data_IF_246927225951
#
_entry.id   IF_246927225951
#
_cell.length_a   1.000
_cell.length_b   1.000
_cell.length_c   1.000
_cell.angle_alpha   90.00
_cell.angle_beta   90.00
_cell.angle_gamma   90.00
#
_symmetry.space_group_name_H-M   'P 1'
#
loop_
_entity.id
_entity.type
_entity.pdbx_description
1 polymer ?
#
# COMPACT_ATOMS: atom_id res chain seq x y z
N UNK A 1 -27.55 -25.77 -43.40
CA UNK A 1 -28.04 -24.14 -42.87
C UNK A 1 -28.10 -24.12 -41.26
N UNK A 2 -27.10 -24.03 -40.79
CA UNK A 2 -26.57 -23.32 -39.82
C UNK A 2 -26.21 -21.96 -39.89
N UNK A 3 -27.35 -20.91 -38.85
CA UNK A 3 -26.45 -19.49 -38.38
C UNK A 3 -25.56 -19.57 -37.86
N UNK A 4 -24.65 -18.89 -38.38
CA UNK A 4 -23.41 -18.23 -37.49
C UNK A 4 -24.18 -17.36 -36.48
N UNK A 5 -23.55 -17.45 -35.12
CA UNK A 5 -24.35 -16.26 -34.15
C UNK A 5 -23.72 -14.83 -34.77
N UNK A 6 -24.28 -13.62 -34.86
CA UNK A 6 -23.43 -12.44 -34.91
C UNK A 6 -23.09 -11.89 -34.11
N UNK A 7 -21.69 -11.60 -33.76
CA UNK A 7 -20.94 -10.97 -33.01
C UNK A 7 -21.49 -9.48 -32.96
N UNK A 8 -22.38 -9.04 -32.43
CA UNK A 8 -23.36 -8.04 -32.14
C UNK A 8 -21.86 -6.86 -31.45
N UNK A 9 -20.62 -6.47 -32.20
CA UNK A 9 -20.00 -5.20 -31.94
C UNK A 9 -20.96 -4.40 -30.68
N UNK A 10 -21.11 -4.16 -29.53
CA UNK A 10 -21.21 -3.40 -29.02
C UNK A 10 -20.82 -2.39 -28.86
N UNK A 11 -20.54 -1.22 -29.58
CA UNK A 11 -20.28 0.28 -29.32
C UNK A 11 -20.35 0.00 -28.04
N UNK A 12 -19.37 0.72 -27.42
CA UNK A 12 -19.42 0.85 -26.03
C UNK A 12 -19.63 2.33 -26.43
N UNK A 13 -20.96 2.70 -25.52
CA UNK A 13 -21.55 4.35 -25.79
C UNK A 13 -21.30 4.94 -24.71
N UNK A 14 -20.77 5.98 -25.39
CA UNK A 14 -20.09 7.30 -24.34
C UNK A 14 -20.96 7.69 -23.17
N UNK A 15 -22.09 7.05 -23.33
CA UNK A 15 -22.77 6.70 -21.97
C UNK A 15 -23.03 6.34 -21.24
N UNK A 16 -22.18 4.78 -21.22
CA UNK A 16 -21.85 3.95 -20.50
C UNK A 16 -20.62 5.06 -19.30
N UNK A 17 -19.70 5.68 -19.94
CA UNK A 17 -18.59 6.09 -19.48
C UNK A 17 -19.02 7.53 -18.64
N UNK A 18 -19.78 8.42 -18.35
CA UNK A 18 -20.47 8.91 -17.69
C UNK A 18 -20.97 9.21 -16.29
N UNK A 19 -20.96 7.65 -15.69
CA UNK A 19 -21.86 7.39 -14.47
C UNK A 19 -20.26 6.79 -13.13
N UNK A 20 -19.14 6.72 -13.93
CA UNK A 20 -17.90 6.12 -13.25
C UNK A 20 -17.31 6.77 -12.50
N UNK A 21 -17.33 8.45 -12.89
CA UNK A 21 -16.40 9.48 -12.08
C UNK A 21 -17.42 9.98 -10.75
N UNK A 22 -17.09 9.51 -9.53
CA UNK A 22 -17.57 9.99 -8.45
C UNK A 22 -19.32 10.38 -7.98
N UNK A 23 -19.84 8.82 -7.28
CA UNK A 23 -20.96 9.66 -6.52
C UNK A 23 -19.78 9.45 -4.78
N UNK A 24 -19.08 10.92 -4.80
CA UNK A 24 -18.34 11.62 -3.83
C UNK A 24 -18.63 11.82 -2.44
N UNK A 25 -20.15 11.62 -2.59
CA UNK A 25 -21.13 11.54 -1.16
C UNK A 25 -21.28 9.62 -0.63
N UNK A 26 -20.91 9.02 -1.28
CA UNK A 26 -20.67 7.83 -0.58
C UNK A 26 -19.32 7.03 -0.25
N UNK A 27 -18.19 7.75 -0.71
CA UNK A 27 -17.22 7.56 -0.17
C UNK A 27 -16.80 7.49 0.96
N UNK A 28 -16.36 6.16 2.30
CA UNK A 28 -16.71 6.74 3.23
C UNK A 28 -14.78 7.34 3.54
N UNK A 29 -14.96 7.89 4.61
CA UNK A 29 -13.61 8.73 5.38
C UNK A 29 -12.21 7.44 4.98
N UNK A 30 -12.72 6.55 5.14
CA UNK A 30 -11.62 5.30 5.21
C UNK A 30 -10.97 5.41 4.02
N UNK A 31 -11.43 5.58 2.36
CA UNK A 31 -10.76 5.47 1.15
C UNK A 31 -9.39 7.18 1.12
N UNK A 32 -10.48 8.03 1.72
CA UNK A 32 -9.97 9.28 1.87
C UNK A 32 -8.44 8.99 2.76
N UNK A 33 -8.44 8.29 3.32
CA UNK A 33 -7.30 8.25 4.50
C UNK A 33 -6.14 7.07 3.44
N UNK A 34 -6.62 6.45 2.78
CA UNK A 34 -5.73 5.01 2.58
C UNK A 34 -4.75 5.66 1.05
N UNK A 35 -5.22 7.00 0.28
CA UNK A 35 -4.32 7.49 -0.79
C UNK A 35 -3.16 7.88 0.04
N UNK A 36 -3.57 9.10 0.59
CA UNK A 36 -2.04 9.84 0.60
C UNK A 36 -1.34 9.41 1.72
N UNK A 37 -1.49 8.36 2.89
CA UNK A 37 -0.51 8.04 3.43
C UNK A 37 0.05 7.14 2.97
N UNK A 38 -0.41 6.28 1.91
CA UNK A 38 0.34 5.17 0.99
C UNK A 38 1.38 5.85 -0.02
N UNK A 39 1.17 6.78 -0.97
CA UNK A 39 2.01 7.23 -1.44
C UNK A 39 3.06 7.67 -0.42
N UNK A 40 2.94 8.11 0.51
CA UNK A 40 4.24 8.53 1.29
C UNK A 40 4.85 6.89 1.77
N UNK A 41 4.27 6.35 1.96
CA UNK A 41 4.51 4.79 2.64
C UNK A 41 5.93 4.00 1.06
N UNK A 42 4.92 4.23 -0.18
CA UNK A 42 5.56 3.91 -1.08
C UNK A 42 7.02 4.57 -1.81
N UNK A 43 6.93 6.24 -1.87
CA UNK A 43 7.79 6.71 -1.99
C UNK A 43 9.29 6.42 -0.83
N UNK A 44 8.73 5.86 0.93
CA UNK A 44 9.75 5.92 1.17
C UNK A 44 10.57 4.29 0.83
N UNK A 45 9.93 3.36 0.69
CA UNK A 45 10.22 2.17 0.26
C UNK A 45 11.04 2.41 -0.80
N UNK A 46 10.47 2.95 -1.97
CA UNK A 46 11.20 3.30 -3.09
C UNK A 46 12.43 4.26 -2.91
N UNK A 47 12.47 4.84 -1.76
CA UNK A 47 13.76 5.54 -1.94
C UNK A 47 14.67 5.09 -1.06
N UNK A 48 14.11 3.73 0.10
CA UNK A 48 15.12 3.43 0.41
C UNK A 48 15.38 2.06 0.10
N UNK A 49 14.97 1.40 -1.03
CA UNK A 49 15.60 0.85 -2.15
C UNK A 49 16.45 1.61 -2.92
N UNK A 50 16.13 2.41 -3.55
CA UNK A 50 17.25 3.57 -4.29
C UNK A 50 18.10 4.40 -3.67
N UNK A 51 18.50 4.54 -2.27
CA UNK A 51 19.86 4.69 -1.49
C UNK A 51 20.46 3.52 -1.44
N UNK A 52 19.33 2.16 -0.97
CA UNK A 52 21.00 1.06 -1.12
C UNK A 52 21.62 0.51 -2.12
N UNK A 53 20.95 0.75 -3.81
CA UNK A 53 21.31 0.80 -4.77
C UNK A 53 22.82 1.90 -5.35
N UNK A 54 22.19 3.14 -4.69
CA UNK A 54 23.43 3.96 -5.19
C UNK A 54 24.53 3.86 -4.42
N UNK A 55 24.92 2.75 -3.46
CA UNK A 55 25.79 2.60 -2.78
C UNK A 55 26.27 3.39 -1.83
N UNK A 56 25.01 4.57 -1.33
CA UNK A 56 26.47 5.93 -0.84
C UNK A 56 26.02 5.60 0.66
N UNK A 57 25.74 4.54 1.04
CA UNK A 57 26.00 3.85 2.37
C UNK A 57 26.68 2.74 2.48
N UNK A 58 28.07 2.17 2.19
CA UNK A 58 28.97 0.66 2.25
C UNK A 58 28.03 0.39 3.22
N UNK A 59 27.32 -1.19 3.56
CA UNK A 59 26.75 -1.74 5.19
C UNK A 59 27.69 -1.82 6.07
N UNK A 60 28.86 -0.78 6.15
CA UNK A 60 29.45 -1.14 7.49
C UNK A 60 28.82 0.29 8.62
N UNK A 61 27.95 1.13 7.94
CA UNK A 61 27.84 2.05 9.03
C UNK A 61 26.15 2.02 9.06
N UNK A 62 25.81 1.47 9.97
CA UNK A 62 24.00 0.73 10.03
C UNK A 62 23.79 1.99 10.41
N UNK A 63 24.27 3.03 11.56
CA UNK A 63 23.80 4.26 11.95
C UNK A 63 23.32 5.26 10.86
N UNK A 64 24.03 5.15 9.70
CA UNK A 64 24.05 6.40 8.75
C UNK A 64 22.68 5.94 7.64
N UNK A 65 22.58 4.77 7.61
CA UNK A 65 21.27 4.10 7.03
C UNK A 65 20.17 4.48 7.81
N UNK A 66 20.18 4.32 9.37
CA UNK A 66 19.33 4.61 10.08
C UNK A 66 18.44 6.30 10.11
N UNK A 67 19.44 6.86 10.12
CA UNK A 67 19.37 8.34 10.21
C UNK A 67 19.21 8.52 8.36
N UNK A 68 19.58 7.82 7.67
CA UNK A 68 19.13 8.37 6.31
C UNK A 68 17.41 8.39 6.57
N UNK A 69 16.90 7.35 6.60
CA UNK A 69 15.79 6.96 6.98
C UNK A 69 14.84 7.75 7.28
N UNK A 70 15.28 7.73 8.98
CA UNK A 70 14.84 8.92 9.53
C UNK A 70 14.19 10.14 8.68
N UNK A 71 15.59 11.06 8.10
CA UNK A 71 15.32 12.01 7.27
C UNK A 71 13.83 12.17 6.35
N UNK A 72 14.67 11.34 5.33
CA UNK A 72 13.31 10.55 4.22
C UNK A 72 11.86 10.67 4.87
N UNK A 73 12.00 9.93 5.68
CA UNK A 73 10.42 9.64 6.45
C UNK A 73 10.13 10.95 6.71
N UNK A 74 10.55 11.85 7.35
CA UNK A 74 10.37 13.22 8.14
C UNK A 74 10.02 13.95 6.77
N UNK A 75 10.54 14.45 6.02
CA UNK A 75 10.24 14.92 4.51
C UNK A 75 8.99 14.70 4.26
N UNK A 76 9.28 13.30 3.57
CA UNK A 76 7.98 12.73 3.14
C UNK A 76 6.38 12.90 3.64
N UNK A 77 6.82 12.56 4.93
CA UNK A 77 5.32 13.05 5.84
C UNK A 77 4.59 14.20 5.59
N UNK A 78 5.50 15.65 5.35
CA UNK A 78 5.22 16.93 4.72
C UNK A 78 4.05 16.65 3.87
N UNK A 79 4.86 16.60 2.74
CA UNK A 79 3.99 15.92 1.32
C UNK A 79 3.10 15.19 1.83
N UNK A 80 3.27 14.36 2.68
CA UNK A 80 1.62 13.48 2.41
C UNK A 80 0.84 14.22 3.59
N UNK A 81 0.70 14.83 4.31
CA UNK A 81 0.36 15.81 5.10
C UNK A 81 -0.60 16.75 3.96
N UNK A 82 0.27 17.04 2.84
CA UNK A 82 -0.30 18.50 2.39
C UNK A 82 -0.94 17.62 0.82
N UNK A 83 -0.93 16.68 0.36
CA UNK A 83 -1.31 15.93 -0.20
C UNK A 83 -2.91 15.21 0.33
N UNK A 84 -3.17 14.51 1.17
CA UNK A 84 -3.91 14.35 2.27
C UNK A 84 -5.12 15.73 2.52
N UNK A 85 -4.52 16.41 2.84
CA UNK A 85 -5.30 17.17 3.26
C UNK A 85 -5.97 18.28 1.58
N UNK A 86 -5.11 18.48 0.33
CA UNK A 86 -5.52 18.92 -0.33
C UNK A 86 -6.89 18.03 -1.19
N UNK A 87 -6.28 16.70 -1.15
CA UNK A 87 -7.25 16.01 -1.62
C UNK A 87 -8.70 15.45 -1.45
N UNK A 88 -8.56 15.52 -0.05
CA UNK A 88 -9.59 15.73 0.99
C UNK A 88 -10.68 17.06 0.61
N UNK A 89 -9.81 18.02 0.32
CA UNK A 89 -10.55 19.10 0.41
C UNK A 89 -11.10 19.69 -1.32
N UNK A 90 -10.53 19.00 -2.21
CA UNK A 90 -10.79 18.78 -3.81
C UNK A 90 -12.04 17.94 -3.45
N UNK A 91 -12.30 17.23 -2.67
CA UNK A 91 -13.54 15.97 -2.62
C UNK A 91 -14.68 16.62 -1.51
N UNK A 92 -14.86 17.66 -1.65
CA UNK A 92 -15.17 18.62 -0.73
C UNK A 92 -15.82 18.03 0.50
N UNK A 93 -14.87 17.78 1.32
CA UNK A 93 -14.65 17.16 2.75
C UNK A 93 -14.38 18.15 3.99
N UNK A 94 -15.37 18.17 4.42
CA UNK A 94 -15.12 19.41 5.61
C UNK A 94 -14.32 19.25 6.84
N UNK A 95 -13.65 18.00 7.65
CA UNK A 95 -13.12 17.86 8.94
C UNK A 95 -11.85 17.05 8.77
N UNK A 96 -10.70 18.16 7.89
CA UNK A 96 -9.54 17.88 7.50
C UNK A 96 -8.88 17.65 8.69
N UNK A 97 -9.08 18.06 9.88
CA UNK A 97 -8.57 17.73 11.07
C UNK A 97 -8.40 15.84 10.99
N UNK A 98 -9.39 15.80 11.67
CA UNK A 98 -9.90 14.40 11.52
C UNK A 98 -9.34 13.13 10.39
N UNK A 99 -9.51 13.86 9.12
CA UNK A 99 -8.46 12.96 7.71
C UNK A 99 -6.67 12.88 8.73
N UNK A 100 -6.27 14.25 8.58
CA UNK A 100 -4.88 14.47 9.29
C UNK A 100 -4.65 13.13 10.13
N UNK A 101 -5.26 13.29 11.19
CA UNK A 101 -5.23 12.45 12.25
C UNK A 101 -5.18 10.72 12.04
N UNK A 102 -6.22 10.89 11.16
CA UNK A 102 -6.09 9.25 11.09
C UNK A 102 -5.51 8.43 10.02
N UNK A 103 -4.75 9.51 9.61
CA UNK A 103 -3.75 9.34 8.28
C UNK A 103 -2.44 9.57 8.93
N UNK A 104 -1.83 9.75 9.97
CA UNK A 104 -0.96 9.72 10.83
C UNK A 104 -1.46 8.22 11.76
N UNK A 105 -2.51 7.70 12.41
CA UNK A 105 -2.94 6.74 12.67
C UNK A 105 -2.71 5.45 12.34
N UNK A 106 -2.91 5.37 10.93
CA UNK A 106 -3.02 4.19 10.43
C UNK A 106 -1.48 3.62 9.95
N UNK A 107 -0.64 4.02 9.68
CA UNK A 107 0.82 3.54 9.98
C UNK A 107 1.15 3.50 11.09
N UNK A 108 1.28 4.21 11.80
CA UNK A 108 1.88 4.38 13.46
C UNK A 108 1.16 3.27 13.97
N UNK A 109 -0.37 3.65 14.27
CA UNK A 109 -0.94 2.60 15.10
C UNK A 109 -0.56 1.53 15.31
N UNK A 110 -0.74 0.58 14.77
CA UNK A 110 -0.02 -1.20 14.25
C UNK A 110 1.09 -0.96 14.56
N UNK A 111 2.43 0.06 14.23
CA UNK A 111 3.97 -0.54 14.43
C UNK A 111 4.18 0.28 15.81
N UNK A 112 3.11 1.05 16.45
CA UNK A 112 3.33 1.36 17.99
C UNK A 112 2.43 0.40 19.20
N UNK A 113 1.70 -0.19 18.68
CA UNK A 113 1.25 -1.48 19.48
C UNK A 113 2.35 -2.72 19.26
N UNK A 114 2.85 -3.13 18.57
CA UNK A 114 3.38 -3.97 18.34
C UNK A 114 4.43 -3.70 18.91
N UNK A 115 5.18 -2.17 19.21
CA UNK A 115 6.52 -1.77 19.88
C UNK A 115 6.23 -2.34 20.91
N UNK A 116 4.69 -1.55 22.34
CA UNK A 116 4.60 -2.11 23.21
C UNK A 116 4.42 -3.08 23.68
N UNK A 117 3.98 -4.23 22.80
CA UNK A 117 3.68 -5.32 23.24
C UNK A 117 5.37 -5.83 23.10
N UNK A 118 5.85 -5.57 22.44
CA UNK A 118 7.44 -6.70 22.33
C UNK A 118 8.04 -5.89 23.58
N UNK A 119 7.86 -4.69 23.54
CA UNK A 119 8.52 -3.55 24.45
C UNK A 119 8.28 -4.48 26.49
N UNK A 120 6.81 -4.43 26.32
CA UNK A 120 6.61 -5.32 27.34
C UNK A 120 7.43 -6.87 27.71
N UNK A 121 7.06 -7.42 26.63
CA UNK A 121 7.57 -8.87 26.62
C UNK A 121 9.53 -8.86 26.88
N UNK A 122 10.07 -8.01 26.35
CA UNK A 122 11.24 -7.59 26.81
C UNK A 122 11.54 -7.35 27.93
N UNK A 123 10.93 -6.73 28.45
CA UNK A 123 10.58 -6.58 30.11
C UNK A 123 10.40 -7.34 31.07
N UNK A 124 9.38 -8.25 31.21
CA UNK A 124 9.22 -9.21 31.63
C UNK A 124 10.46 -10.29 31.42
N UNK A 125 11.05 -10.58 30.48
CA UNK A 125 12.33 -11.35 30.33
C UNK A 125 13.42 -10.72 30.94
N UNK A 126 13.67 -9.66 31.27
CA UNK A 126 14.43 -8.74 31.71
C UNK A 126 15.60 -9.12 30.44
N UNK A 127 15.21 -8.55 29.12
CA UNK A 127 15.86 -8.97 28.29
C UNK A 127 16.75 -8.02 27.61
N UNK A 128 17.93 -7.69 27.46
CA UNK A 128 18.88 -6.39 26.68
C UNK A 128 18.31 -5.93 25.21
N UNK A 129 17.13 -6.74 24.55
CA UNK A 129 16.47 -5.85 23.87
C UNK A 129 14.91 -5.33 24.37
N UNK A 130 15.22 -5.21 25.77
CA UNK A 130 14.13 -4.20 26.43
C UNK A 130 14.79 -2.78 26.09
N UNK A 131 14.18 -1.88 25.80
CA UNK A 131 14.81 -0.35 24.92
C UNK A 131 14.48 0.72 26.93
N UNK A 132 15.73 1.08 26.65
CA UNK A 132 15.93 1.59 28.03
C UNK A 132 14.81 3.24 28.32
N UNK A 133 14.51 3.60 29.47
CA UNK A 133 13.31 4.84 29.47
C UNK A 133 13.99 6.25 28.25
N UNK A 134 15.14 6.34 28.01
CA UNK A 134 15.57 7.26 27.66
C UNK A 134 15.87 6.86 25.56
N UNK A 135 15.84 5.96 25.40
CA UNK A 135 15.34 5.81 23.87
C UNK A 135 14.38 5.91 23.72
N UNK A 136 13.02 5.12 24.39
CA UNK A 136 11.87 5.55 24.28
C UNK A 136 11.48 7.03 24.17
N UNK A 137 11.94 8.05 25.13
CA UNK A 137 12.01 9.25 25.24
C UNK A 137 12.28 9.88 23.75
N UNK A 138 13.66 9.76 23.19
CA UNK A 138 14.06 9.64 21.88
C UNK A 138 13.00 9.30 20.58
N UNK A 139 12.07 8.50 20.56
CA UNK A 139 11.66 7.71 19.68
C UNK A 139 10.17 8.48 19.50
N UNK A 140 9.86 8.70 20.97
CA UNK A 140 8.55 9.81 21.11
C UNK A 140 9.19 10.81 20.71
N UNK A 141 10.14 11.85 20.69
CA UNK A 141 10.54 12.91 20.42
C UNK A 141 10.47 13.20 18.69
N UNK A 142 11.17 12.02 17.83
CA UNK A 142 11.20 12.22 16.76
C UNK A 142 9.79 12.04 16.45
N UNK A 143 8.99 11.10 16.95
CA UNK A 143 7.34 10.63 16.45
C UNK A 143 6.73 12.30 16.43
N UNK A 144 7.16 13.02 17.62
CA UNK A 144 6.43 14.39 17.82
C UNK A 144 6.77 15.42 16.55
N UNK A 145 8.35 14.97 16.10
CA UNK A 145 9.11 16.13 15.01
C UNK A 145 8.02 15.64 13.94
N UNK A 146 7.80 14.29 13.55
CA UNK A 146 7.22 14.11 12.25
C UNK A 146 5.93 14.05 12.44
N UNK A 147 4.92 13.98 13.05
CA UNK A 147 3.91 14.33 13.04
C UNK A 147 4.07 15.47 13.15
N UNK A 148 4.38 17.09 13.94
CA UNK A 148 4.49 18.28 13.48
C UNK A 148 4.58 18.37 11.93
N UNK A 149 5.60 17.93 11.22
CA UNK A 149 5.94 18.04 9.35
C UNK A 149 4.52 17.70 8.93
N UNK A 150 3.71 16.92 9.38
CA UNK A 150 2.55 16.19 8.57
C UNK A 150 1.53 17.06 9.13
N UNK A 151 1.44 17.78 10.18
CA UNK A 151 0.47 18.87 10.52
C UNK A 151 0.61 20.41 9.52
N UNK A 152 1.87 20.80 9.69
CA UNK A 152 2.58 21.64 8.67
C UNK A 152 1.88 21.71 7.17
N UNK A 153 2.49 20.48 6.56
CA UNK A 153 2.02 19.80 5.06
C UNK A 153 0.30 20.00 5.11
N UNK A 154 -0.40 19.45 6.71
CA UNK A 154 -1.95 19.61 6.03
C UNK A 154 -2.58 21.29 6.20
N UNK A 155 -1.99 21.92 6.56
CA UNK A 155 -1.86 23.51 6.89
C UNK A 155 -1.63 23.61 5.32
N UNK A 156 -0.47 23.80 4.57
CA UNK A 156 -0.19 23.78 3.49
C UNK A 156 -1.44 23.64 2.34
N UNK A 157 -1.55 22.39 2.44
CA UNK A 157 -2.55 21.83 1.84
C UNK A 157 -4.09 22.61 1.63
N UNK A 158 -4.13 23.07 2.71
CA UNK A 158 -5.46 23.51 3.33
C UNK A 158 -6.10 24.97 2.47
N UNK A 159 -4.99 25.43 2.84
CA UNK A 159 -4.40 26.91 1.68
C UNK A 159 -3.93 26.73 -0.04
N UNK A 160 -4.11 25.44 -0.28
CA UNK A 160 -3.92 25.33 -1.58
C UNK A 160 -5.66 25.59 -2.00
N UNK A 161 -5.30 26.00 -3.65
CA UNK A 161 -6.79 26.21 -3.86
C UNK A 161 -6.63 25.17 -5.29
N UNK A 162 -6.44 23.91 -5.16
CA UNK A 162 -6.52 23.23 -6.07
C UNK A 162 -8.08 22.79 -6.02
N UNK A 163 -8.99 23.03 -7.25
CA UNK A 163 -10.01 22.76 -7.92
C UNK A 163 -10.00 20.74 -7.99
N UNK A 164 -10.71 20.50 -8.19
CA UNK A 164 -10.61 18.95 -8.52
C UNK A 164 -11.07 18.82 -10.15
N UNK A 165 -10.39 18.64 -10.88
CA UNK A 165 -10.99 18.52 -12.25
C UNK A 165 -11.20 17.66 -12.23
N UNK A 166 -12.83 17.12 -12.63
CA UNK A 166 -13.19 15.87 -13.07
C UNK A 166 -12.72 15.72 -14.64
N UNK A 167 -12.11 14.45 -15.20
CA UNK A 167 -12.20 14.55 -16.63
C UNK A 167 -13.24 14.55 -17.61
N UNK A 168 -14.40 13.93 -17.03
CA UNK A 168 -16.06 13.87 -17.57
C UNK A 168 -16.84 14.71 -16.82
N UNK A 169 -17.76 15.31 -17.73
CA UNK A 169 -19.05 15.65 -16.23
C UNK A 169 -19.90 14.17 -16.55
N UNK A 170 -20.65 14.17 -15.64
CA UNK A 170 -20.82 13.16 -14.85
C UNK A 170 -22.32 13.05 -15.08
N UNK A 171 -23.33 11.75 -14.98
CA UNK A 171 -24.80 11.79 -14.64
C UNK A 171 -24.75 11.70 -12.75
N UNK A 172 -26.14 11.97 -12.87
CA UNK A 172 -26.37 12.37 -11.44
C UNK A 172 -26.47 10.91 -11.03
N UNK A 173 -27.16 10.16 -11.45
CA UNK A 173 -27.20 8.58 -11.07
C UNK A 173 -26.43 7.52 -11.16
N UNK A 174 -25.99 6.51 -10.57
CA UNK A 174 -25.32 5.54 -10.72
C UNK A 174 -25.78 4.45 -11.24
N UNK A 175 -25.72 4.16 -12.22
CA UNK A 175 -26.29 2.77 -13.02
C UNK A 175 -26.23 1.61 -12.46
N UNK A 176 -27.47 0.59 -12.42
CA UNK A 176 -27.95 -0.43 -11.46
C UNK A 176 -26.20 -1.26 -11.76
N UNK A 177 -25.32 -1.79 -11.33
CA UNK A 177 -24.20 -3.21 -11.22
C UNK A 177 -24.71 -4.61 -11.80
N UNK A 178 -24.53 -4.71 -12.51
CA UNK A 178 -25.31 -6.14 -13.51
C UNK A 178 -24.55 -7.09 -12.19
N UNK A 179 -25.95 -8.56 -11.92
CA UNK A 179 -25.44 -9.45 -11.00
C UNK A 179 -24.46 -10.57 -11.28
N UNK A 180 -22.81 -10.27 -10.59
CA UNK A 180 -22.27 -11.45 -11.92
C UNK A 180 -21.96 -12.97 -11.13
N UNK A 181 -21.56 -13.80 -11.62
CA UNK A 181 -21.16 -15.21 -11.37
C UNK A 181 -20.48 -15.18 -9.61
N UNK A 182 -20.69 -16.19 -9.07
CA UNK A 182 -19.77 -16.02 -7.89
C UNK A 182 -17.98 -15.78 -7.99
N UNK A 183 -17.42 -16.41 -9.23
CA UNK A 183 -16.13 -16.63 -9.67
C UNK A 183 -16.00 -15.20 -9.81
N UNK A 184 -16.45 -14.19 -10.75
CA UNK A 184 -16.46 -13.05 -10.83
C UNK A 184 -17.03 -11.90 -9.81
N UNK A 185 -17.08 -12.43 -8.57
CA UNK A 185 -17.28 -11.68 -7.03
C UNK A 185 -15.72 -11.40 -6.69
N UNK A 186 -16.12 -10.24 -5.95
CA UNK A 186 -14.98 -9.35 -5.42
C UNK A 186 -14.00 -9.93 -5.06
N UNK A 187 -13.97 -10.66 -4.07
CA UNK A 187 -13.22 -12.01 -2.72
C UNK A 187 -11.95 -12.85 -3.67
N UNK A 188 -13.07 -13.85 -4.76
CA UNK A 188 -12.41 -14.78 -5.41
C UNK A 188 -11.35 -13.87 -6.29
N UNK A 189 -11.47 -12.61 -6.89
CA UNK A 189 -10.32 -11.52 -7.50
C UNK A 189 -9.67 -11.08 -6.97
N UNK A 190 -9.71 -10.72 -5.70
CA UNK A 190 -8.61 -10.31 -4.71
C UNK A 190 -7.66 -11.44 -4.38
N UNK A 191 -8.39 -12.58 -4.19
CA UNK A 191 -7.56 -13.90 -3.98
C UNK A 191 -6.66 -14.30 -5.15
N UNK A 192 -6.97 -14.41 -6.39
CA UNK A 192 -6.60 -14.62 -7.49
C UNK A 192 -5.32 -13.62 -7.93
N UNK A 193 -5.51 -12.34 -7.23
CA UNK A 193 -4.55 -11.05 -7.65
C UNK A 193 -3.55 -11.29 -6.50
N UNK A 194 -3.67 -11.29 -5.74
CA UNK A 194 -2.24 -11.55 -4.77
C UNK A 194 -1.61 -12.64 -4.85
N UNK A 195 -2.47 -13.68 -5.27
CA UNK A 195 -1.74 -15.38 -5.17
C UNK A 195 -0.48 -14.99 -6.13
N UNK A 196 -1.06 -15.09 -7.67
CA UNK A 196 -0.11 -14.34 -8.83
C UNK A 196 1.10 -13.94 -8.22
N UNK A 197 1.24 -12.46 -7.97
CA UNK A 197 2.44 -11.82 -7.67
C UNK A 197 3.31 -12.84 -6.10
N UNK A 198 2.79 -13.35 -5.50
CA UNK A 198 3.15 -14.26 -4.81
C UNK A 198 3.73 -14.92 -4.88
N UNK A 199 3.55 -15.84 -5.69
CA UNK A 199 3.90 -17.18 -6.69
C UNK A 199 5.10 -16.78 -7.43
N UNK A 200 5.12 -15.83 -7.98
CA UNK A 200 6.45 -15.35 -8.95
C UNK A 200 7.25 -15.16 -8.08
N UNK A 201 7.22 -14.33 -6.46
CA UNK A 201 8.60 -13.91 -5.62
C UNK A 201 8.84 -15.01 -4.24
N UNK A 202 8.34 -15.90 -4.61
CA UNK A 202 8.14 -17.38 -3.20
C UNK A 202 10.02 -17.47 -3.71
N UNK A 203 10.11 -17.67 -4.33
CA UNK A 203 11.56 -18.63 -4.46
C UNK A 203 12.27 -17.37 -4.13
N UNK A 204 12.44 -15.87 -4.48
CA UNK A 204 12.97 -14.70 -3.70
C UNK A 204 12.99 -14.79 -2.24
N UNK A 205 11.73 -15.15 -1.37
CA UNK A 205 11.39 -15.24 -0.20
C UNK A 205 12.07 -15.66 0.43
N UNK A 206 12.33 -17.65 -0.38
CA UNK A 206 13.15 -18.26 0.17
C UNK A 206 14.19 -17.66 0.44
N UNK A 207 14.84 -17.36 -0.46
CA UNK A 207 16.31 -17.19 -0.08
C UNK A 207 16.72 -16.25 0.96
N UNK A 208 15.56 -14.74 1.02
CA UNK A 208 15.44 -13.99 2.24
C UNK A 208 15.35 -14.66 3.50
N UNK A 209 14.75 -15.57 3.70
CA UNK A 209 14.13 -16.10 4.64
C UNK A 209 15.17 -17.18 5.42
N UNK A 210 15.90 -18.03 4.62
CA UNK A 210 17.18 -18.85 4.82
C UNK A 210 18.63 -17.76 5.16
N UNK A 211 18.72 -16.29 4.09
CA UNK A 211 19.48 -15.82 4.48
C UNK A 211 19.48 -14.67 5.70
N UNK A 212 18.27 -14.15 6.20
CA UNK A 212 18.22 -13.55 7.41
C UNK A 212 17.98 -14.50 8.62
N UNK A 213 17.51 -15.29 8.58
CA UNK A 213 17.83 -16.48 9.93
C UNK A 213 18.61 -17.66 9.39
N UNK A 214 19.42 -17.28 8.52
CA UNK A 214 21.10 -18.59 8.16
C UNK A 214 21.93 -17.77 8.40
N UNK A 215 23.18 -18.57 7.96
CA UNK A 215 24.54 -17.97 8.51
C UNK A 215 25.18 -17.39 7.03
N UNK A 216 24.53 -17.12 5.85
CA UNK A 216 25.25 -16.48 4.70
C UNK A 216 24.72 -14.81 4.47
N UNK A 217 25.78 -13.96 4.63
CA UNK A 217 24.70 -12.59 5.19
C UNK A 217 24.93 -12.11 3.71
N UNK A 218 25.97 -11.98 2.53
CA UNK A 218 26.54 -11.35 1.56
C UNK A 218 26.16 -11.03 0.44
N UNK A 219 24.80 -11.95 0.09
CA UNK A 219 24.16 -12.22 -1.18
C UNK A 219 22.69 -11.33 -1.30
N UNK A 220 22.35 -11.26 -0.03
CA UNK A 220 20.94 -10.66 0.26
C UNK A 220 20.32 -9.38 -0.86
N UNK A 221 20.85 -8.13 -0.65
CA UNK A 221 20.57 -6.71 -0.52
C UNK A 221 20.29 -6.96 -2.11
N UNK A 222 20.76 -7.29 -3.22
CA UNK A 222 20.94 -6.79 -4.64
C UNK A 222 19.43 -7.64 -4.80
N UNK A 223 19.74 -9.57 -4.64
CA UNK A 223 18.53 -10.17 -4.68
C UNK A 223 17.48 -9.42 -4.05
N UNK A 224 17.20 -8.91 -3.16
CA UNK A 224 16.02 -8.58 -2.67
C UNK A 224 15.32 -7.12 -3.49
N UNK A 225 16.21 -6.46 -3.84
CA UNK A 225 16.23 -5.46 -4.69
C UNK A 225 15.29 -5.18 -6.15
N UNK A 226 16.10 -6.58 -7.00
CA UNK A 226 15.19 -7.60 -8.19
C UNK A 226 14.24 -7.79 -7.88
N UNK A 227 13.93 -8.57 -6.65
CA UNK A 227 12.48 -9.39 -6.32
C UNK A 227 11.43 -8.38 -5.85
N UNK A 228 12.00 -6.71 -5.54
CA UNK A 228 10.86 -6.01 -5.31
C UNK A 228 10.44 -5.55 -6.38
N UNK A 229 11.37 -5.05 -7.54
CA UNK A 229 11.03 -4.55 -8.68
C UNK A 229 9.96 -5.32 -9.22
N UNK A 230 10.36 -6.93 -9.42
CA UNK A 230 9.32 -7.40 -10.15
C UNK A 230 8.20 -7.80 -9.36
N UNK A 231 7.75 -7.47 -8.24
CA UNK A 231 6.96 -7.48 -7.38
C UNK A 231 5.89 -6.22 -7.71
N UNK A 232 6.79 -4.89 -7.87
CA UNK A 232 5.92 -3.60 -8.08
C UNK A 232 5.13 -4.13 -9.54
N UNK A 233 5.93 -4.51 -10.65
CA UNK A 233 5.96 -4.71 -12.06
C UNK A 233 4.85 -5.15 -12.01
N UNK A 234 4.62 -7.15 -11.53
CA UNK A 234 3.52 -7.80 -11.12
C UNK A 234 2.74 -7.23 -10.81
N UNK A 235 2.52 -6.66 -9.83
CA UNK A 235 1.31 -6.18 -9.07
C UNK A 235 0.51 -4.76 -10.07
N UNK A 236 1.41 -4.29 -10.77
CA UNK A 236 0.95 -3.32 -11.50
C UNK A 236 0.05 -3.54 -13.07
N UNK A 237 0.50 -4.74 -13.28
CA UNK A 237 0.36 -5.47 -14.63
C UNK A 237 -1.16 -6.00 -14.30
N UNK A 238 -1.36 -6.91 -13.15
CA UNK A 238 -2.36 -7.60 -12.40
C UNK A 238 -3.50 -6.44 -12.09
N UNK A 239 -2.97 -5.40 -11.91
CA UNK A 239 -4.53 -4.64 -11.49
C UNK A 239 -4.83 -3.61 -12.46
N UNK A 240 -4.39 -3.46 -13.24
CA UNK A 240 -4.49 -2.80 -14.59
C UNK A 240 -5.11 -3.75 -15.30
N UNK A 241 -4.97 -4.96 -15.34
CA UNK A 241 -6.12 -6.04 -15.91
C UNK A 241 -7.00 -6.03 -15.32
N UNK A 242 -7.35 -6.25 -13.72
CA UNK A 242 -8.62 -6.30 -13.16
C UNK A 242 -9.57 -5.00 -13.43
N UNK A 243 -8.74 -4.02 -13.44
CA UNK A 243 -9.62 -3.30 -13.32
C UNK A 243 -10.15 -2.58 -14.94
N UNK A 244 -9.36 -3.37 -16.16
CA UNK A 244 -9.79 -3.69 -17.35
C UNK A 244 -11.34 -4.54 -17.72
N UNK A 245 -10.61 -5.65 -16.99
CA UNK A 245 -12.13 -6.74 -16.72
C UNK A 245 -13.38 -5.81 -15.44
N UNK A 246 -13.00 -5.34 -15.01
CA UNK A 246 -14.02 -4.79 -14.24
C UNK A 246 -14.76 -3.75 -15.27
N UNK A 247 -14.12 -2.59 -15.88
CA UNK A 247 -14.91 -1.93 -16.89
C UNK A 247 -15.40 -2.21 -17.66
N UNK A 248 -14.84 -3.36 -18.38
CA UNK A 248 -15.70 -4.18 -19.87
C UNK A 248 -17.34 -4.82 -18.95
N UNK A 249 -17.53 -4.96 -18.04
CA UNK A 249 -18.77 -5.36 -17.24
C UNK A 249 -19.82 -4.42 -16.85
N UNK A 250 -19.05 -2.65 -17.40
CA UNK A 250 -19.87 -2.05 -16.67
C UNK A 250 -20.06 -1.72 -15.57
N UNK A 251 -19.48 -2.23 -14.23
CA UNK A 251 -19.00 -2.04 -13.11
C UNK A 251 -18.26 -1.04 -13.06
N UNK A 252 -18.42 -0.21 -12.18
CA UNK A 252 -18.02 1.27 -11.72
C UNK A 252 -18.09 1.31 -10.67
N UNK A 253 -17.95 0.96 -9.79
CA UNK A 253 -17.19 0.62 -8.37
C UNK A 253 -15.77 0.19 -8.32
N UNK A 254 -15.09 0.55 -9.22
CA UNK A 254 -13.64 -0.14 -9.77
C UNK A 254 -12.64 1.01 -8.30
N UNK A 255 -12.66 1.51 -7.77
CA UNK A 255 -12.06 2.13 -6.46
C UNK A 255 -11.33 1.57 -5.66
N UNK A 256 -12.31 0.57 -4.92
CA UNK A 256 -11.57 -0.26 -3.66
C UNK A 256 -11.24 -1.32 -3.98
N UNK A 257 -11.29 -2.04 -5.41
CA UNK A 257 -10.95 -3.51 -5.70
C UNK A 257 -9.26 -3.46 -5.88
N UNK A 258 -8.97 -2.68 -6.68
CA UNK A 258 -7.55 -2.69 -6.70
C UNK A 258 -6.61 -2.33 -6.22
N UNK A 259 -6.95 -1.64 -4.92
CA UNK A 259 -6.36 -1.05 -3.60
C UNK A 259 -6.28 -2.80 -3.21
N UNK A 260 -7.47 -3.45 -2.37
CA UNK A 260 -7.41 -4.56 -2.20
C UNK A 260 -6.29 -5.75 -2.68
N UNK A 261 -6.96 -5.81 -4.09
CA UNK A 261 -5.84 -6.55 -5.08
C UNK A 261 -4.50 -6.69 -4.92
N UNK A 262 -3.75 -5.78 -4.87
CA UNK A 262 -2.39 -5.07 -4.81
C UNK A 262 -2.04 -5.34 -3.52
N UNK A 263 -2.65 -5.19 -1.70
CA UNK A 263 -2.35 -5.10 -1.10
C UNK A 263 -2.30 -6.69 -0.34
N UNK A 264 -3.24 -7.98 -0.99
CA UNK A 264 -3.81 -8.90 -0.29
C UNK A 264 -2.59 -9.89 -0.58
N UNK A 265 -1.60 -9.70 -1.79
CA UNK A 265 -0.32 -9.88 -1.60
C UNK A 265 0.68 -10.11 -0.54
N UNK A 266 0.28 -9.19 0.15
CA UNK A 266 1.01 -9.14 1.51
C UNK A 266 0.31 -10.19 2.80
N UNK A 267 -0.82 -10.55 2.52
CA UNK A 267 -1.32 -11.34 3.11
C UNK A 267 -0.77 -13.06 2.94
N UNK A 268 -0.34 -13.18 1.67
CA UNK A 268 -0.01 -14.51 0.94
C UNK A 268 1.56 -14.43 1.78
N UNK A 269 2.13 -13.28 1.74
CA UNK A 269 3.75 -13.42 2.30
C UNK A 269 3.88 -13.93 4.00
N UNK A 270 2.46 -13.28 4.45
CA UNK A 270 2.40 -13.31 6.08
C UNK A 270 1.73 -15.00 5.95
N UNK A 271 1.18 -15.69 5.45
CA UNK A 271 0.40 -16.95 5.51
C UNK A 271 2.04 -17.85 4.91
N UNK A 272 2.86 -17.42 4.44
CA UNK A 272 3.93 -18.17 4.35
C UNK A 272 4.96 -18.36 5.41
N UNK A 273 4.92 -17.14 5.31
CA UNK A 273 6.15 -16.60 7.00
C UNK A 273 6.00 -17.83 8.14
N UNK A 274 4.17 -17.83 8.31
CA UNK A 274 3.66 -18.73 9.39
C UNK A 274 4.23 -20.31 8.92
N UNK A 275 4.08 -20.43 7.80
CA UNK A 275 4.59 -21.76 7.18
C UNK A 275 5.88 -22.13 7.91
N UNK A 276 6.48 -20.63 7.13
CA UNK A 276 8.29 -21.64 8.04
C UNK A 276 8.29 -21.11 9.40
N UNK A 277 7.89 -20.62 9.89
CA UNK A 277 8.06 -20.97 11.56
C UNK A 277 7.91 -22.33 11.73
N UNK A 278 6.54 -23.07 11.42
CA UNK A 278 6.14 -23.93 11.95
C UNK A 278 6.74 -25.25 11.31
N UNK A 279 6.97 -25.22 9.97
CA UNK A 279 7.94 -26.18 9.53
C UNK A 279 9.46 -26.31 9.52
N UNK A 280 9.87 -24.77 9.31
CA UNK A 280 11.22 -24.91 9.30
C UNK A 280 11.85 -24.11 10.44
N UNK A 281 11.55 -23.39 11.44
CA UNK A 281 12.04 -22.74 12.09
C UNK A 281 12.45 -23.17 13.51
N UNK A 282 13.52 -23.99 14.13
CA UNK A 282 13.81 -24.43 15.56
C UNK A 282 13.92 -23.31 16.75
N UNK A 283 13.01 -22.45 16.20
CA UNK A 283 12.98 -21.27 17.06
C UNK A 283 12.15 -21.77 18.73
N UNK A 284 12.07 -21.92 19.70
CA UNK A 284 11.32 -21.97 20.71
C UNK A 284 11.30 -21.12 22.07
N UNK A 285 10.43 -20.73 22.94
CA UNK A 285 10.14 -20.07 23.53
C UNK A 285 9.53 -18.80 23.37
N UNK A 286 8.23 -18.14 24.65
CA UNK A 286 7.34 -17.50 23.84
C UNK A 286 8.21 -15.49 23.37
N UNK A 287 9.38 -15.77 24.22
CA UNK A 287 10.07 -14.44 23.44
C UNK A 287 10.53 -14.01 22.64
N UNK A 288 11.08 -15.45 21.69
CA UNK A 288 11.86 -15.65 20.33
C UNK A 288 10.65 -15.58 19.47
N UNK A 289 9.39 -16.06 19.62
CA UNK A 289 8.17 -16.56 19.03
C UNK A 289 7.16 -14.95 18.90
N UNK A 290 7.43 -14.52 19.97
CA UNK A 290 6.72 -12.79 19.87
C UNK A 290 7.56 -12.11 19.24
N UNK A 291 9.03 -11.63 19.31
CA UNK A 291 9.82 -10.92 18.72
C UNK A 291 9.64 -11.27 16.60
N UNK A 292 9.74 -12.52 16.71
CA UNK A 292 9.42 -12.96 15.56
C UNK A 292 8.08 -12.97 15.08
N UNK A 293 7.03 -12.94 14.93
CA UNK A 293 6.20 -12.97 14.56
C UNK A 293 5.56 -11.18 14.90
N UNK A 294 6.16 -10.51 15.62
CA UNK A 294 5.82 -9.10 15.64
C UNK A 294 6.37 -8.19 14.41
N UNK A 295 8.09 -8.60 14.41
CA UNK A 295 8.70 -8.31 12.76
C UNK A 295 7.98 -8.66 11.92
N UNK A 296 7.66 -9.45 11.90
CA UNK A 296 7.39 -10.80 10.33
C UNK A 296 5.90 -9.68 10.49
N UNK A 297 4.70 -9.55 11.21
CA UNK A 297 4.01 -8.78 10.76
C UNK A 297 4.02 -7.48 10.65
N UNK A 298 4.90 -6.58 11.54
CA UNK A 298 5.25 -4.87 10.58
C UNK A 298 5.83 -5.32 9.08
N UNK A 299 6.26 -6.14 8.91
CA UNK A 299 7.08 -6.16 7.48
C UNK A 299 5.93 -6.35 6.49
N UNK A 300 5.20 -7.55 6.79
CA UNK A 300 4.09 -7.77 6.30
C UNK A 300 3.09 -6.46 6.04
N UNK A 301 2.83 -5.82 6.75
CA UNK A 301 2.07 -4.82 7.10
C UNK A 301 2.40 -3.35 5.83
N UNK A 302 3.62 -3.22 5.92
CA UNK A 302 4.46 -2.26 5.45
C UNK A 302 4.21 -2.97 3.58
N UNK A 303 4.46 -4.30 3.78
CA UNK A 303 4.21 -4.28 1.94
C UNK A 303 3.00 -4.48 1.45
N UNK A 304 1.85 -4.75 2.61
CA UNK A 304 0.56 -5.16 1.93
C UNK A 304 0.11 -3.35 1.69
N UNK A 305 0.12 -1.80 2.35
CA UNK A 305 0.18 -0.92 2.34
C UNK A 305 1.36 -0.73 1.07
N UNK A 306 1.99 -1.02 0.71
CA UNK A 306 2.92 -0.32 -0.70
C UNK A 306 2.41 -1.00 -1.57
N UNK A 307 1.71 -2.55 -1.46
CA UNK A 307 1.33 -2.57 -3.22
C UNK A 307 0.06 -2.13 -2.98
N UNK A 308 -0.62 -2.08 -2.48
CA UNK A 308 -2.37 -1.56 -2.33
C UNK A 308 -2.27 0.14 -3.40
N UNK A 309 -1.04 0.85 -2.54
CA UNK A 309 -1.07 2.10 -3.32
C UNK A 309 -0.53 2.04 -4.85
N UNK A 310 0.11 1.12 -5.33
CA UNK A 310 1.01 1.10 -6.39
C UNK A 310 -0.43 0.38 -7.37
N UNK A 311 -0.95 -0.27 -7.06
CA UNK A 311 -2.33 -0.98 -7.56
C UNK A 311 -2.78 -0.45 -7.73
N UNK A 312 -3.60 1.01 -7.04
CA UNK A 312 -4.55 1.84 -7.06
C UNK A 312 -3.99 3.02 -8.32
N UNK A 313 -2.79 3.27 -7.89
CA UNK A 313 -2.40 4.61 -8.57
C UNK A 313 -1.99 4.23 -10.21
N UNK A 314 -1.67 2.44 -10.24
CA UNK A 314 -1.63 1.96 -12.04
C UNK A 314 -3.18 1.82 -12.60
N UNK A 315 -4.30 1.78 -11.77
CA UNK A 315 -5.82 1.28 -11.92
C UNK A 315 -6.22 3.26 -12.42
N UNK A 316 -5.67 4.28 -11.24
CA UNK A 316 -6.47 5.65 -11.89
C UNK A 316 -5.28 6.21 -12.87
N UNK A 317 -4.40 5.99 -13.33
CA UNK A 317 -3.69 6.13 -14.21
C UNK A 317 -4.56 5.50 -15.45
N UNK A 318 -4.34 4.16 -15.28
CA UNK A 318 -5.22 3.67 -16.55
C UNK A 318 -6.54 4.31 -16.70
N UNK A 319 -7.31 4.85 -16.03
CA UNK A 319 -8.59 4.85 -16.20
C UNK A 319 -8.67 6.30 -16.68
N UNK A 320 -7.74 7.16 -16.17
CA UNK A 320 -7.67 8.57 -17.08
C UNK A 320 -7.48 8.31 -17.84
N UNK A 321 -6.20 7.66 -18.48
CA UNK A 321 -5.72 7.49 -20.13
C UNK A 321 -7.02 6.87 -21.19
N UNK A 322 -7.57 6.01 -20.74
CA UNK A 322 -8.80 5.57 -21.59
C UNK A 322 -9.73 6.78 -21.65
N UNK A 323 -10.27 7.53 -20.62
CA UNK A 323 -11.68 8.27 -20.27
C UNK A 323 -10.83 9.59 -21.56
N UNK A 324 -9.81 10.01 -21.44
CA UNK A 324 -8.70 11.14 -22.22
C UNK A 324 -9.22 10.68 -23.34
N UNK A 325 -8.47 9.01 -24.22
CA UNK A 325 -8.38 9.06 -25.30
C UNK A 325 -9.76 8.96 -26.10
N UNK A 326 -10.82 8.26 -25.37
CA UNK A 326 -12.31 8.61 -25.95
C UNK A 326 -12.78 9.81 -26.41
N UNK A 327 -12.38 10.99 -25.58
CA UNK A 327 -12.87 12.28 -25.52
C UNK A 327 -12.30 12.97 -26.79
N UNK A 328 -10.82 12.43 -27.75
CA UNK A 328 -10.50 12.80 -28.64
C UNK A 328 -11.36 11.93 -30.02
N UNK A 329 -12.24 11.55 -30.06
CA UNK A 329 -12.92 11.02 -31.51
C UNK A 329 -14.46 11.59 -31.22
#
# INVERSE_FOLDING_TARGET
>A
MMRTPSTTKKKLDGSIFNATFFDTRNISPCSRLFLDQELNSSLLQCSYFSLQLLGVFYPYNKGAIFTSLVIIYALTSGIAGYTATSTYLQLEGTNWVRNLILTGCLFYGPLFLTFCFLNTVAITYSATAAFPFKTILVILLIWTLVTSLLVLGGIAGKNSKAEFQAPCRTTKYPRKVPSMPWYRGTVPQIAMAGFLPFNTIYIGLYYIFVSVWGHKIYTIYSILFIVFIILISITTFITIALTYFQLAVEDHEWWWRPVLCGGFTGVFIFSYYLYYYYARSNMSGFMQTSFFFGYMTCICYGFFLMLDIVGFCASLLFVHHIYHSIKCE
#
